data_IF_491898706405
#
_entry.id   IF_491898706405
#
_cell.length_a   1.000
_cell.length_b   1.000
_cell.length_c   1.000
_cell.angle_alpha   90.00
_cell.angle_beta   90.00
_cell.angle_gamma   90.00
#
_symmetry.space_group_name_H-M   'P 1'
#
loop_
_entity.id
_entity.type
_entity.pdbx_description
1 polymer ?
#
# COMPACT_ATOMS: atom_id res chain seq x y z
N UNK A 1 6.41 -31.22 -17.86
CA UNK A 1 6.38 -31.61 -16.68
C UNK A 1 6.17 -33.16 -16.14
N UNK A 2 5.99 -33.70 -16.87
CA UNK A 2 5.24 -35.30 -17.02
C UNK A 2 5.84 -36.35 -16.13
N UNK A 3 6.99 -36.02 -16.25
CA UNK A 3 7.73 -37.45 -15.72
C UNK A 3 9.09 -36.62 -15.02
N UNK A 4 9.17 -36.00 -13.76
CA UNK A 4 10.19 -35.38 -12.92
C UNK A 4 10.21 -36.16 -11.85
N UNK A 5 11.34 -36.81 -11.63
CA UNK A 5 11.40 -37.99 -10.57
C UNK A 5 11.08 -37.18 -9.33
N UNK A 6 10.95 -38.36 -8.13
CA UNK A 6 10.29 -37.97 -7.06
C UNK A 6 11.19 -36.96 -5.99
N UNK A 7 13.15 -37.28 -6.56
CA UNK A 7 13.96 -36.97 -5.60
C UNK A 7 14.07 -35.54 -6.10
N UNK A 8 13.62 -35.02 -7.03
CA UNK A 8 14.00 -33.48 -7.59
C UNK A 8 12.69 -32.35 -6.89
N UNK A 9 13.62 -31.55 -6.27
CA UNK A 9 12.75 -30.36 -5.44
C UNK A 9 12.93 -29.06 -6.74
N UNK A 10 12.04 -28.42 -7.31
CA UNK A 10 12.75 -27.02 -8.16
C UNK A 10 12.17 -25.89 -6.82
N UNK A 11 12.93 -24.94 -6.88
CA UNK A 11 12.32 -23.88 -6.53
C UNK A 11 12.78 -22.90 -7.38
N UNK A 12 11.74 -21.89 -7.29
CA UNK A 12 11.37 -20.89 -8.68
C UNK A 12 10.91 -19.39 -7.40
N UNK A 13 12.11 -18.48 -7.80
CA UNK A 13 12.18 -17.28 -6.79
C UNK A 13 11.50 -16.07 -8.14
N UNK A 14 10.63 -15.99 -8.17
CA UNK A 14 9.94 -14.85 -9.12
C UNK A 14 9.24 -13.61 -7.92
N UNK A 15 9.39 -12.73 -8.77
CA UNK A 15 8.08 -10.93 -8.75
C UNK A 15 6.88 -11.28 -9.28
N UNK A 16 6.90 -11.98 -9.85
CA UNK A 16 5.48 -12.60 -10.34
C UNK A 16 5.44 -13.97 -10.67
N UNK A 17 3.75 -14.28 -10.08
CA UNK A 17 3.31 -16.00 -10.47
C UNK A 17 3.87 -16.68 -12.10
N UNK A 18 4.58 -17.64 -12.08
CA UNK A 18 5.20 -18.36 -12.72
C UNK A 18 3.81 -18.26 -13.90
N UNK A 19 3.98 -18.43 -15.20
CA UNK A 19 3.09 -19.32 -15.89
C UNK A 19 3.40 -20.58 -15.85
N UNK A 20 2.45 -21.51 -14.81
CA UNK A 20 2.79 -22.74 -14.21
C UNK A 20 1.03 -23.00 -14.28
N UNK A 21 0.60 -24.03 -14.14
CA UNK A 21 -0.85 -24.64 -14.44
C UNK A 21 -1.12 -24.50 -11.88
N UNK A 22 -0.49 -23.22 -11.37
CA UNK A 22 -0.59 -23.85 -9.67
C UNK A 22 -1.71 -24.53 -9.02
N UNK A 23 -3.30 -24.15 -9.48
CA UNK A 23 -4.23 -24.15 -9.19
C UNK A 23 -4.13 -25.90 -9.41
N UNK A 24 -3.79 -26.53 -10.09
CA UNK A 24 -3.86 -28.10 -10.26
C UNK A 24 -2.42 -28.76 -9.55
N UNK A 25 -1.58 -27.87 -9.28
CA UNK A 25 -0.54 -28.30 -8.93
C UNK A 25 -0.47 -27.96 -7.36
N UNK A 26 -1.01 -27.35 -6.72
CA UNK A 26 -1.77 -27.14 -5.39
C UNK A 26 -3.19 -28.21 -4.86
N UNK A 27 -3.93 -28.11 -5.72
CA UNK A 27 -4.83 -29.36 -5.75
C UNK A 27 -4.01 -31.04 -5.55
N UNK A 28 -2.78 -30.93 -6.25
CA UNK A 28 -2.44 -32.36 -5.94
C UNK A 28 -1.30 -32.41 -5.11
N UNK A 29 -1.04 -31.20 -4.42
CA UNK A 29 -0.14 -31.20 -2.92
C UNK A 29 1.30 -31.56 -3.65
N UNK A 30 1.63 -30.66 -4.96
CA UNK A 30 2.83 -30.81 -5.51
C UNK A 30 3.59 -29.18 -5.42
N UNK A 31 2.78 -28.37 -4.60
CA UNK A 31 3.48 -27.17 -4.70
C UNK A 31 3.29 -26.73 -2.82
N UNK A 32 4.18 -25.88 -2.76
CA UNK A 32 4.25 -25.27 -1.56
C UNK A 32 4.77 -23.77 -2.14
N UNK A 33 4.20 -22.88 -1.62
CA UNK A 33 4.25 -21.09 -1.80
C UNK A 33 4.49 -20.21 -0.30
N UNK A 34 5.57 -19.86 -0.41
CA UNK A 34 5.96 -18.84 0.46
C UNK A 34 5.62 -17.74 -0.20
N UNK A 35 4.90 -16.60 0.19
CA UNK A 35 4.25 -15.49 -0.04
C UNK A 35 4.63 -14.37 0.50
N UNK A 36 4.35 -13.38 0.27
CA UNK A 36 5.02 -11.91 0.80
C UNK A 36 4.79 -12.01 2.69
N UNK A 37 3.34 -12.29 3.07
CA UNK A 37 3.24 -12.44 4.41
C UNK A 37 4.12 -13.32 5.00
N UNK A 38 4.15 -14.39 4.42
CA UNK A 38 5.17 -15.75 5.04
C UNK A 38 6.63 -14.93 5.89
N UNK A 39 7.48 -13.88 4.68
CA UNK A 39 8.39 -13.71 5.01
C UNK A 39 8.73 -11.82 5.39
N UNK A 40 7.47 -11.15 6.34
CA UNK A 40 7.40 -10.41 7.03
C UNK A 40 7.53 -10.70 8.18
N UNK A 41 8.62 -9.63 8.74
CA UNK A 41 9.30 -9.97 10.34
C UNK A 41 8.42 -9.95 11.04
N UNK A 42 8.39 -10.80 11.70
CA UNK A 42 7.53 -10.61 13.37
C UNK A 42 8.16 -9.33 14.06
N UNK A 43 7.46 -9.18 15.14
CA UNK A 43 8.18 -7.80 15.80
C UNK A 43 9.10 -8.42 17.06
N UNK A 44 9.07 -9.60 17.04
CA UNK A 44 10.15 -10.45 17.70
C UNK A 44 11.39 -10.17 16.41
N UNK A 45 11.23 -10.73 15.96
CA UNK A 45 12.42 -10.54 14.41
C UNK A 45 13.16 -9.36 13.67
N UNK A 46 12.06 -8.03 14.23
CA UNK A 46 12.33 -6.71 14.08
C UNK A 46 13.23 -6.51 14.99
N UNK A 47 12.64 -6.34 16.59
CA UNK A 47 13.96 -6.61 17.53
C UNK A 47 15.12 -6.82 16.84
N UNK A 48 15.07 -8.42 17.04
CA UNK A 48 16.45 -9.16 16.54
C UNK A 48 17.37 -8.71 15.71
N UNK A 49 16.85 -8.17 14.68
CA UNK A 49 17.47 -7.79 13.25
C UNK A 49 18.14 -6.23 13.80
N UNK A 50 17.18 -5.57 14.49
CA UNK A 50 17.43 -3.94 14.52
C UNK A 50 18.51 -4.23 15.55
N UNK A 51 18.43 -4.91 16.49
CA UNK A 51 19.48 -5.10 17.25
C UNK A 51 21.01 -5.42 16.65
N UNK A 52 20.98 -6.19 15.94
CA UNK A 52 22.11 -6.99 15.26
C UNK A 52 22.80 -6.00 14.50
N UNK A 53 22.20 -5.12 13.78
CA UNK A 53 22.58 -3.91 12.57
C UNK A 53 23.31 -2.37 13.24
N UNK A 54 22.44 -2.27 14.42
CA UNK A 54 22.68 -1.03 15.08
C UNK A 54 24.03 -1.47 16.38
N UNK A 55 24.37 -2.38 16.28
CA UNK A 55 24.89 -3.10 17.68
C UNK A 55 24.26 -2.83 18.85
N UNK A 56 23.46 -2.64 19.01
CA UNK A 56 22.61 -2.29 20.32
C UNK A 56 21.22 -2.60 20.33
N UNK A 57 20.42 -2.44 21.43
CA UNK A 57 18.83 -3.21 21.38
C UNK A 57 18.75 -1.69 21.64
N UNK A 58 17.43 -1.45 20.55
CA UNK A 58 16.68 -0.14 19.94
C UNK A 58 15.42 -0.36 21.37
N UNK A 59 14.81 1.41 21.79
CA UNK A 59 14.38 1.31 22.74
C UNK A 59 12.69 0.51 22.39
N UNK A 60 11.80 0.24 22.92
CA UNK A 60 10.58 -0.30 22.84
C UNK A 60 9.56 0.24 22.01
N UNK A 61 9.71 1.68 21.56
CA UNK A 61 9.35 2.84 21.43
C UNK A 61 9.37 2.96 19.80
N UNK A 62 11.04 2.50 19.84
CA UNK A 62 11.90 2.44 18.36
C UNK A 62 11.42 1.51 17.81
N UNK A 63 11.25 0.36 18.09
CA UNK A 63 11.31 -1.20 17.74
C UNK A 63 9.59 -0.67 17.36
N UNK A 64 8.55 -0.85 18.42
CA UNK A 64 7.13 -0.48 17.65
C UNK A 64 6.50 0.57 16.44
N UNK A 65 7.49 1.59 16.05
CA UNK A 65 7.59 2.14 14.96
C UNK A 65 7.75 2.08 14.05
N UNK A 66 9.28 1.45 13.83
CA UNK A 66 9.98 0.28 13.03
C UNK A 66 9.09 -0.68 12.49
N UNK A 67 8.58 -0.95 13.04
CA UNK A 67 7.16 -2.28 13.23
C UNK A 67 6.09 -1.64 12.05
N UNK A 68 5.99 -0.37 12.51
CA UNK A 68 4.59 0.43 12.37
C UNK A 68 5.10 0.64 10.33
N UNK A 69 5.96 1.33 10.12
CA UNK A 69 6.50 2.05 9.39
C UNK A 69 6.75 0.89 7.89
N UNK A 70 7.63 -0.21 8.49
CA UNK A 70 7.61 -1.21 7.71
C UNK A 70 7.36 -2.53 7.64
N UNK A 71 5.88 -2.91 8.28
CA UNK A 71 5.24 -3.55 8.67
C UNK A 71 5.56 -4.79 8.13
N UNK A 72 7.26 -4.87 8.92
CA UNK A 72 7.74 -6.29 8.61
C UNK A 72 8.64 -6.49 7.32
N UNK A 73 7.99 -5.36 6.50
CA UNK A 73 9.12 -5.63 5.41
C UNK A 73 10.46 -5.25 5.39
N UNK A 74 11.43 -6.56 5.09
CA UNK A 74 12.78 -6.90 5.54
C UNK A 74 13.50 -5.89 4.72
N UNK A 75 13.24 -5.46 3.44
CA UNK A 75 14.03 -4.76 2.50
C UNK A 75 13.42 -2.96 3.30
N UNK A 76 12.56 -2.25 3.46
CA UNK A 76 12.25 -1.49 4.24
C UNK A 76 12.53 -1.34 5.48
N UNK A 77 12.92 -2.10 6.01
CA UNK A 77 13.46 -2.61 7.80
C UNK A 77 15.21 -2.05 7.12
N UNK A 78 15.83 -2.61 6.05
CA UNK A 78 16.94 -2.71 6.32
C UNK A 78 17.29 -1.64 5.93
N UNK A 79 16.54 -0.35 4.54
CA UNK A 79 16.73 0.85 4.76
C UNK A 79 16.81 2.00 5.48
N UNK A 80 15.57 1.19 6.35
CA UNK A 80 15.05 2.58 7.33
C UNK A 80 15.89 2.37 8.22
N UNK A 81 17.08 0.55 8.96
CA UNK A 81 18.18 1.02 9.76
C UNK A 81 19.66 1.85 9.51
N UNK A 82 19.41 1.54 7.71
CA UNK A 82 20.46 2.52 7.28
C UNK A 82 20.83 3.77 7.20
N UNK A 83 19.47 4.23 7.44
CA UNK A 83 19.45 5.82 7.34
C UNK A 83 19.55 6.02 9.22
N UNK A 84 19.35 5.27 9.90
CA UNK A 84 19.14 5.69 11.41
C UNK A 84 20.98 5.41 11.87
N UNK A 85 21.66 5.97 10.91
CA UNK A 85 23.54 5.82 11.20
C UNK A 85 23.67 7.07 12.69
N UNK A 86 23.30 6.35 14.25
CA UNK A 86 23.57 7.72 15.04
C UNK A 86 22.09 6.99 16.14
N UNK A 87 22.65 8.02 17.65
CA UNK A 87 21.60 7.37 18.27
C UNK A 87 20.03 7.29 17.56
N UNK A 88 19.12 5.75 17.72
CA UNK A 88 18.16 5.87 17.42
C UNK A 88 17.13 6.13 18.14
N UNK A 89 16.22 7.53 17.80
CA UNK A 89 15.45 8.19 18.70
C UNK A 89 14.03 8.05 18.05
N UNK A 90 12.73 7.96 18.72
CA UNK A 90 11.75 7.86 18.25
C UNK A 90 11.36 8.57 17.04
N UNK A 91 12.15 10.13 17.19
CA UNK A 91 11.76 11.23 16.09
C UNK A 91 12.87 11.07 14.96
N UNK A 92 13.68 10.74 15.14
CA UNK A 92 14.44 10.11 14.29
C UNK A 92 13.13 9.20 13.01
N UNK A 93 13.20 8.25 13.63
CA UNK A 93 12.27 6.82 13.21
C UNK A 93 11.01 7.30 12.69
N UNK A 94 10.16 8.63 13.29
CA UNK A 94 8.95 9.12 12.67
C UNK A 94 9.17 9.49 11.79
N UNK A 95 10.84 10.02 11.24
CA UNK A 95 10.99 10.67 9.82
C UNK A 95 11.32 9.75 8.58
N UNK A 96 11.69 8.43 9.11
CA UNK A 96 11.57 7.58 8.17
C UNK A 96 11.08 7.05 7.18
N UNK A 97 9.97 8.25 7.18
CA UNK A 97 9.18 8.19 6.05
C UNK A 97 9.61 8.11 4.45
N UNK A 98 8.49 7.57 3.47
CA UNK A 98 8.93 7.65 1.96
C UNK A 98 9.97 8.71 1.62
N UNK A 99 10.32 9.92 2.41
CA UNK A 99 11.36 11.07 2.42
C UNK A 99 12.54 10.36 2.24
N UNK A 100 13.34 9.41 3.55
CA UNK A 100 14.18 9.01 3.49
C UNK A 100 14.80 8.61 1.68
N UNK A 101 16.34 9.27 0.76
CA UNK A 101 16.94 9.30 0.41
C UNK A 101 16.79 7.51 -0.39
N UNK A 102 16.97 7.00 0.46
CA UNK A 102 17.03 5.47 0.57
C UNK A 102 16.10 4.84 0.01
N UNK A 103 15.11 4.59 1.03
CA UNK A 103 13.86 4.30 0.75
C UNK A 103 13.08 4.89 -0.96
N UNK A 104 13.49 6.29 -0.71
CA UNK A 104 12.91 6.82 -2.09
C UNK A 104 13.30 6.57 -3.22
N UNK A 105 14.77 5.89 -3.35
CA UNK A 105 15.40 5.54 -4.46
C UNK A 105 15.11 4.43 -5.00
N UNK A 106 15.10 3.54 -3.78
CA UNK A 106 15.03 2.30 -3.81
C UNK A 106 13.46 1.60 -4.53
N UNK A 107 12.54 2.42 -4.22
CA UNK A 107 11.03 2.18 -4.14
C UNK A 107 10.53 3.03 -5.73
N UNK A 108 11.61 4.08 -6.16
CA UNK A 108 11.61 4.57 -7.30
C UNK A 108 12.05 3.92 -8.59
N UNK A 109 13.22 3.35 -8.42
CA UNK A 109 14.00 2.54 -8.98
C UNK A 109 13.47 1.00 -9.45
N UNK A 110 13.48 0.23 -8.21
CA UNK A 110 12.69 -1.42 -8.09
C UNK A 110 11.51 -1.09 -8.32
N UNK A 111 10.69 -0.95 -7.81
CA UNK A 111 9.40 -0.51 -7.86
C UNK A 111 8.71 -0.30 -8.66
N UNK A 112 8.81 0.87 -8.96
CA UNK A 112 7.75 2.07 -9.96
C UNK A 112 8.56 1.80 -11.29
N UNK A 113 9.93 1.85 -11.19
CA UNK A 113 10.63 2.51 -12.81
C UNK A 113 10.35 1.67 -13.54
N UNK A 114 10.19 0.14 -13.55
CA UNK A 114 9.87 -0.97 -14.63
C UNK A 114 8.23 -0.91 -14.51
N UNK A 115 7.21 -0.08 -13.91
CA UNK A 115 6.07 -0.21 -14.46
C UNK A 115 5.27 0.37 -15.28
N UNK A 116 3.86 -0.39 -15.78
CA UNK A 116 3.50 0.80 -17.39
C UNK A 116 3.40 2.09 -17.02
N UNK A 117 3.10 3.00 -17.83
CA UNK A 117 2.72 4.68 -17.68
C UNK A 117 1.40 4.74 -16.93
N UNK A 118 0.68 3.79 -17.19
CA UNK A 118 -0.85 3.74 -17.08
C UNK A 118 -0.59 3.38 -15.62
N UNK A 119 -0.37 2.19 -15.28
CA UNK A 119 0.13 1.57 -13.49
C UNK A 119 0.73 2.87 -12.56
N UNK A 120 1.30 3.57 -13.12
CA UNK A 120 1.89 4.95 -12.36
C UNK A 120 1.16 5.90 -12.32
N UNK A 121 0.58 6.27 -13.51
CA UNK A 121 -1.04 7.29 -12.88
C UNK A 121 -2.06 6.67 -12.20
N UNK A 122 -2.09 5.68 -12.25
CA UNK A 122 -3.23 4.91 -11.65
C UNK A 122 -2.73 4.87 -10.18
N UNK A 123 -1.37 4.75 -9.74
CA UNK A 123 -0.59 4.58 -8.17
C UNK A 123 -0.77 6.35 -7.85
N UNK A 124 -0.66 7.11 -8.49
CA UNK A 124 -0.67 8.53 -8.18
C UNK A 124 -1.80 9.28 -7.80
N UNK A 125 -2.69 8.75 -8.87
CA UNK A 125 -3.85 9.34 -8.42
C UNK A 125 -5.01 8.71 -7.27
N UNK A 126 -4.26 7.54 -7.00
CA UNK A 126 -5.18 6.42 -5.63
C UNK A 126 -4.44 6.90 -4.53
N UNK A 127 -3.50 7.11 -4.56
CA UNK A 127 -2.91 7.42 -3.93
C UNK A 127 -2.82 7.92 -2.28
N UNK A 128 -4.46 8.84 -2.63
CA UNK A 128 -5.05 9.87 -1.95
C UNK A 128 -5.86 8.57 -0.88
N UNK A 129 -6.02 7.46 -1.20
CA UNK A 129 -7.15 6.85 -0.65
C UNK A 129 -6.47 5.94 0.49
N UNK A 130 -6.97 5.97 1.80
CA UNK A 130 -6.63 5.18 3.11
C UNK A 130 -6.50 3.55 2.19
N UNK A 131 -7.80 3.10 2.19
CA UNK A 131 -8.42 2.08 1.34
C UNK A 131 -9.24 2.08 -0.21
N UNK A 132 -8.96 1.37 -0.78
CA UNK A 132 -9.64 1.39 -2.65
C UNK A 132 -10.59 0.49 -2.60
N UNK A 133 -11.03 0.29 -3.40
CA UNK A 133 -11.87 -0.95 -3.71
C UNK A 133 -11.83 -0.77 -5.78
N UNK A 134 -12.22 -1.35 -6.68
CA UNK A 134 -12.20 -1.39 -8.18
C UNK A 134 -13.57 -0.43 -7.98
N UNK A 135 -14.34 0.29 -7.78
CA UNK A 135 -15.55 0.79 -7.74
C UNK A 135 -14.96 2.25 -7.00
N UNK A 136 -14.71 2.19 -6.11
CA UNK A 136 -13.91 3.73 -5.39
C UNK A 136 -12.98 4.16 -6.95
N UNK A 137 -11.96 3.46 -7.06
CA UNK A 137 -10.80 3.87 -8.05
C UNK A 137 -11.41 4.01 -9.79
N UNK A 138 -12.78 3.58 -10.04
CA UNK A 138 -13.14 3.81 -11.06
C UNK A 138 -14.24 4.99 -11.12
N UNK A 139 -14.32 5.75 -9.91
CA UNK A 139 -14.68 7.08 -9.56
C UNK A 139 -14.02 8.18 -9.56
N UNK A 140 -12.96 7.76 -9.00
CA UNK A 140 -11.68 8.91 -8.23
C UNK A 140 -10.96 9.12 -9.80
N UNK A 141 -10.18 8.15 -10.40
CA UNK A 141 -9.27 8.23 -11.06
C UNK A 141 -9.37 8.99 -12.53
N UNK A 142 -9.00 10.20 -13.09
CA UNK A 142 -9.49 11.02 -13.84
C UNK A 142 -9.28 9.85 -15.45
N UNK A 143 -10.36 9.85 -15.97
CA UNK A 143 -9.91 9.19 -17.52
C UNK A 143 -9.10 9.91 -18.25
N UNK A 144 -8.34 9.22 -19.07
CA UNK A 144 -6.90 9.69 -19.78
C UNK A 144 -5.41 9.35 -19.79
N UNK A 145 -5.67 8.91 -18.61
CA UNK A 145 -3.80 7.70 -18.76
C UNK A 145 -3.89 6.55 -18.91
N UNK A 146 -4.26 6.16 -19.75
CA UNK A 146 -4.11 4.34 -20.63
C UNK A 146 -6.00 3.60 -20.44
N UNK A 147 -5.56 3.28 -21.26
CA UNK A 147 -6.98 2.26 -21.86
C UNK A 147 -7.46 1.38 -19.97
N UNK A 148 -6.91 0.97 -19.81
CA UNK A 148 -6.76 0.33 -18.65
C UNK A 148 -7.88 0.31 -17.69
N UNK A 149 -8.98 -0.53 -17.51
CA UNK A 149 -10.19 -0.20 -16.76
C UNK A 149 -9.32 -0.42 -15.02
N UNK A 150 -9.72 0.01 -13.88
CA UNK A 150 -9.03 -0.12 -12.23
C UNK A 150 -9.16 -1.78 -12.09
N UNK A 151 -9.99 -2.59 -12.31
CA UNK A 151 -9.66 -3.64 -12.21
C UNK A 151 -8.65 -4.28 -12.62
N UNK A 152 -8.28 -3.87 -13.86
CA UNK A 152 -7.01 -4.37 -14.57
C UNK A 152 -5.74 -3.58 -13.75
N UNK A 153 -5.70 -2.89 -13.52
CA UNK A 153 -4.93 -2.36 -12.54
C UNK A 153 -4.56 -2.65 -11.52
N UNK A 154 -5.76 -2.98 -10.75
CA UNK A 154 -5.54 -4.00 -9.23
C UNK A 154 -4.89 -4.92 -9.58
N UNK A 155 -5.75 -5.89 -10.58
CA UNK A 155 -5.30 -7.16 -11.11
C UNK A 155 -3.69 -7.17 -11.17
N UNK A 156 -2.89 -6.00 -12.14
CA UNK A 156 -1.78 -6.15 -12.92
C UNK A 156 -0.79 -5.68 -11.11
N UNK A 157 -1.20 -5.03 -10.04
CA UNK A 157 -0.34 -4.68 -8.68
C UNK A 157 -0.83 -6.37 -7.74
N UNK A 158 -1.50 -6.97 -8.10
CA UNK A 158 -1.50 -8.04 -6.94
C UNK A 158 -0.65 -9.06 -7.82
N UNK A 159 -0.65 -9.40 -8.93
CA UNK A 159 -0.02 -10.47 -10.28
C UNK A 159 1.92 -10.16 -9.83
N UNK A 160 1.96 -8.62 -9.78
CA UNK A 160 3.27 -8.37 -9.50
C UNK A 160 3.81 -8.05 -8.02
N UNK A 161 2.86 -8.01 -7.06
CA UNK A 161 3.09 -8.04 -5.52
C UNK A 161 3.37 -6.65 -5.39
N UNK A 162 2.97 -5.88 -6.17
CA UNK A 162 3.43 -4.54 -5.55
C UNK A 162 2.91 -3.52 -4.70
N UNK A 163 2.96 -4.30 -3.22
CA UNK A 163 2.85 -3.52 -2.28
C UNK A 163 1.75 -2.94 -1.85
N UNK A 164 0.72 -4.30 -2.71
CA UNK A 164 -0.87 -4.10 -2.11
C UNK A 164 -1.17 -5.12 -1.13
N UNK A 165 -2.39 -4.67 0.36
CA UNK A 165 -2.38 -5.41 0.87
C UNK A 165 -4.02 -5.49 0.71
N UNK A 166 -4.65 -6.70 0.43
CA UNK A 166 -6.36 -7.08 0.98
C UNK A 166 -6.67 -7.22 2.11
N UNK A 167 -7.54 -6.34 2.33
CA UNK A 167 -8.02 -5.97 3.68
C UNK A 167 -9.36 -7.20 3.77
N UNK A 168 -10.10 -7.89 3.43
CA UNK A 168 -10.22 -8.75 3.29
C UNK A 168 -10.43 -10.22 2.71
N UNK A 169 -11.52 -11.02 2.81
CA UNK A 169 -11.21 -12.30 2.23
C UNK A 169 -11.64 -12.40 0.87
N UNK A 170 -12.45 -11.72 0.68
CA UNK A 170 -13.12 -11.41 -1.23
C UNK A 170 -12.34 -10.39 -1.88
N UNK A 171 -11.10 -10.06 -1.27
CA UNK A 171 -10.31 -8.68 -2.19
C UNK A 171 -11.35 -7.99 -2.66
N UNK A 172 -12.12 -7.32 -1.91
CA UNK A 172 -13.09 -6.24 -2.39
C UNK A 172 -12.11 -4.89 -2.34
N UNK A 173 -11.77 -5.20 -1.11
CA UNK A 173 -10.93 -3.89 0.09
C UNK A 173 -9.17 -3.95 -0.59
N UNK A 174 -8.75 -3.37 -0.77
CA UNK A 174 -7.10 -2.91 -0.75
C UNK A 174 -6.44 -1.82 0.08
N UNK A 175 -5.51 -2.04 0.33
CA UNK A 175 -4.61 -0.79 0.73
C UNK A 175 -3.64 -0.81 0.27
N UNK A 176 -2.50 0.26 0.07
CA UNK A 176 -0.87 0.31 -0.35
C UNK A 176 -0.34 0.02 0.96
N UNK A 177 0.99 -0.78 1.38
CA UNK A 177 1.72 -0.66 1.98
C UNK A 177 2.10 0.97 2.49
N UNK A 178 2.44 0.66 3.78
CA UNK A 178 2.53 2.19 4.43
C UNK A 178 3.98 3.03 3.26
N UNK A 179 4.93 2.78 3.17
CA UNK A 179 5.83 3.33 2.11
C UNK A 179 5.47 3.37 1.35
N UNK A 180 4.81 2.45 0.64
CA UNK A 180 4.31 3.15 -1.10
C UNK A 180 3.50 3.83 -1.00
N UNK A 181 2.78 4.01 0.08
CA UNK A 181 1.70 5.03 -0.16
C UNK A 181 1.91 6.70 0.28
N UNK A 182 3.14 6.46 1.01
CA UNK A 182 3.86 8.01 1.30
C UNK A 182 4.60 8.31 0.49
N UNK A 183 5.83 7.49 0.02
CA UNK A 183 5.84 7.86 -0.88
C UNK A 183 5.49 8.28 -2.24
N UNK A 184 3.90 7.63 -2.55
CA UNK A 184 2.88 8.12 -3.53
C UNK A 184 2.44 9.22 -3.46
N UNK A 185 2.43 9.75 -2.64
CA UNK A 185 1.71 11.24 -2.28
C UNK A 185 2.51 11.96 -2.13
N UNK A 186 3.73 12.02 -1.75
CA UNK A 186 4.69 12.47 -1.95
C UNK A 186 5.03 13.38 -3.42
N UNK A 187 4.70 11.57 -4.13
CA UNK A 187 5.55 11.97 -5.69
C UNK A 187 4.14 12.86 -6.25
N UNK A 188 2.79 12.55 -5.71
CA UNK A 188 1.99 12.48 -6.54
C UNK A 188 1.78 14.45 -6.08
N UNK A 189 2.27 14.72 -5.00
CA UNK A 189 1.99 16.42 -4.78
C UNK A 189 3.16 16.89 -5.63
N UNK A 190 4.31 16.11 -6.25
CA UNK A 190 5.56 16.80 -6.73
C UNK A 190 5.15 16.83 -8.47
N UNK A 191 4.16 16.02 -8.57
CA UNK A 191 4.24 15.91 -10.38
C UNK A 191 2.54 16.20 -10.60
N UNK A 192 1.63 16.09 -9.76
CA UNK A 192 0.17 15.92 -10.39
C UNK A 192 -0.34 17.79 -10.00
N UNK A 193 -0.95 18.16 -10.87
CA UNK A 193 -1.69 19.08 -10.50
C UNK A 193 -2.43 19.59 -9.34
N UNK A 194 -2.33 20.18 -8.80
CA UNK A 194 -2.96 20.91 -7.67
C UNK A 194 -4.34 20.16 -7.50
N UNK A 195 -5.30 20.76 -8.64
CA UNK A 195 -6.30 20.46 -9.11
C UNK A 195 -6.88 19.41 -8.92
N UNK A 196 -5.96 19.01 -9.64
CA UNK A 196 -6.37 17.43 -10.02
C UNK A 196 -6.45 16.27 -8.70
N UNK A 197 -5.37 16.56 -7.76
CA UNK A 197 -5.67 16.42 -6.59
C UNK A 197 -6.54 16.60 -6.03
N UNK A 198 -6.76 17.63 -5.72
CA UNK A 198 -8.03 18.04 -4.91
C UNK A 198 -9.82 17.52 -5.70
N UNK A 199 -9.82 17.36 -6.85
CA UNK A 199 -10.88 16.97 -7.67
C UNK A 199 -10.83 15.27 -7.59
N UNK A 200 -9.86 15.04 -7.08
CA UNK A 200 -9.52 13.22 -6.86
C UNK A 200 -10.52 13.16 -5.35
N UNK A 201 -9.78 14.16 -4.21
CA UNK A 201 -10.70 14.15 -2.82
C UNK A 201 -11.96 14.17 -3.03
N UNK A 202 -12.87 15.45 -3.97
CA UNK A 202 -14.21 15.37 -4.26
C UNK A 202 -14.69 14.42 -4.55
N UNK A 203 -14.30 13.60 -5.77
CA UNK A 203 -15.21 12.53 -5.99
C UNK A 203 -14.93 11.50 -4.97
N UNK A 204 -13.49 11.60 -4.22
CA UNK A 204 -14.00 10.28 -3.29
C UNK A 204 -14.42 10.58 -2.09
N UNK A 205 -14.98 11.95 -1.68
CA UNK A 205 -15.94 12.30 -0.30
C UNK A 205 -17.31 12.22 -1.11
N UNK A 206 -17.86 12.20 -2.51
CA UNK A 206 -18.96 11.77 -2.89
C UNK A 206 -19.16 10.47 -2.80
N UNK A 207 -18.40 9.84 -3.60
CA UNK A 207 -18.36 8.51 -3.31
C UNK A 207 -18.81 7.64 -2.37
N UNK A 208 -17.77 7.97 -0.92
CA UNK A 208 -17.78 7.51 0.24
C UNK A 208 -18.70 8.01 1.14
N UNK A 209 -19.65 9.16 0.72
CA UNK A 209 -20.95 9.50 1.11
C UNK A 209 -22.09 8.79 0.78
N UNK A 210 -21.99 8.61 -0.62
CA UNK A 210 -23.09 7.23 -1.35
C UNK A 210 -22.73 6.03 -0.93
N UNK A 211 -21.86 5.47 -0.10
CA UNK A 211 -21.41 4.24 0.57
C UNK A 211 -21.77 4.62 2.12
N UNK A 212 -22.63 5.73 2.50
CA UNK A 212 -22.78 6.22 4.01
C UNK A 212 -21.25 5.90 5.12
N UNK A 213 -20.61 5.81 4.01
CA UNK A 213 -19.34 6.06 4.94
C UNK A 213 -18.75 7.36 5.28
N UNK A 214 -19.58 8.33 6.08
CA UNK A 214 -18.97 9.51 6.19
C UNK A 214 -17.78 9.86 7.22
N UNK A 215 -17.57 9.19 7.37
CA UNK A 215 -15.98 9.84 8.64
C UNK A 215 -15.52 10.09 7.15
N UNK A 216 -15.05 9.09 6.15
CA UNK A 216 -13.86 9.36 5.18
C UNK A 216 -14.67 10.35 3.90
N UNK A 217 -15.68 10.43 4.16
CA UNK A 217 -16.37 11.27 3.03
C UNK A 217 -16.02 12.94 4.04
N UNK A 218 -15.79 13.20 4.46
CA UNK A 218 -15.60 14.10 5.52
C UNK A 218 -13.88 14.46 5.20
N UNK A 219 -13.09 13.40 5.79
CA UNK A 219 -11.88 13.39 5.66
C UNK A 219 -11.75 13.78 4.21
N UNK A 220 -12.01 13.34 3.24
CA UNK A 220 -11.59 13.75 1.96
C UNK A 220 -12.23 15.40 1.69
N UNK A 221 -13.55 15.84 2.21
CA UNK A 221 -13.85 17.09 1.84
C UNK A 221 -13.36 17.94 2.39
N UNK A 222 -12.35 17.80 3.73
CA UNK A 222 -11.14 18.47 4.41
C UNK A 222 -10.00 18.77 3.35
N UNK A 223 -9.63 17.33 3.02
CA UNK A 223 -8.20 17.74 2.38
C UNK A 223 -8.25 17.80 0.94
N UNK A 224 -9.83 18.20 0.24
CA UNK A 224 -10.24 18.77 -0.96
C UNK A 224 -9.95 20.40 -0.70
N UNK A 225 -10.19 20.63 0.72
CA UNK A 225 -10.08 22.08 1.42
C UNK A 225 -11.69 22.82 0.88
N UNK A 226 -12.83 21.83 0.95
CA UNK A 226 -14.27 22.31 0.74
C UNK A 226 -14.59 21.99 2.38
N UNK A 227 -14.39 23.30 2.98
CA UNK A 227 -15.34 22.92 3.91
C UNK A 227 -16.81 23.46 4.39
N UNK A 228 -17.64 23.43 3.58
CA UNK A 228 -18.76 24.22 3.19
C UNK A 228 -19.49 22.40 2.81
N UNK A 229 -18.86 21.65 1.98
CA UNK A 229 -18.97 20.25 1.97
C UNK A 229 -18.85 19.10 3.37
N UNK A 230 -17.58 19.56 3.84
CA UNK A 230 -17.59 18.70 4.99
C UNK A 230 -18.44 19.38 5.85
N UNK A 231 -19.28 20.63 6.25
CA UNK A 231 -20.02 20.35 7.04
C UNK A 231 -21.26 19.99 6.72
N UNK A 232 -21.67 20.18 5.40
CA UNK A 232 -23.00 19.47 4.95
C UNK A 232 -23.22 18.01 5.25
N UNK A 233 -21.84 17.31 5.06
CA UNK A 233 -21.63 15.72 5.15
C UNK A 233 -21.69 15.67 6.97
N UNK A 234 -21.08 16.44 7.65
CA UNK A 234 -21.19 16.16 9.03
C UNK A 234 -22.80 16.27 9.74
N UNK A 235 -23.53 17.47 8.83
CA UNK A 235 -25.31 17.49 9.55
C UNK A 235 -25.65 16.42 8.61
N UNK A 236 -25.52 15.91 7.92
CA UNK A 236 -26.15 14.79 6.91
C UNK A 236 -25.59 13.52 8.05
N UNK A 237 -24.59 13.19 8.50
CA UNK A 237 -24.13 12.10 9.51
C UNK A 237 -24.82 12.34 10.65
N UNK A 238 -25.11 13.03 11.37
CA UNK A 238 -25.64 13.55 12.52
C UNK A 238 -27.30 13.48 11.86
N UNK A 239 -28.18 14.01 11.18
CA UNK A 239 -29.46 13.60 11.00
C UNK A 239 -29.74 12.30 11.10
N UNK A 240 -28.63 11.29 9.96
CA UNK A 240 -29.08 9.83 9.82
C UNK A 240 -28.84 9.03 11.36
N UNK A 241 -28.11 9.26 12.24
CA UNK A 241 -27.62 8.67 13.72
C UNK A 241 -28.77 9.33 14.22
N UNK A 242 -29.75 10.08 14.17
CA UNK A 242 -30.65 10.49 14.82
C UNK A 242 -31.96 9.82 14.24
N UNK A 243 -31.86 9.62 13.53
CA UNK A 243 -33.13 9.16 13.12
C UNK A 243 -33.24 7.51 12.98
N UNK A 244 -32.05 7.09 13.26
CA UNK A 244 -31.70 5.42 13.62
C UNK A 244 -32.83 4.71 14.56
N UNK A 245 -33.01 5.96 15.72
CA UNK A 245 -32.91 5.67 17.27
C UNK A 245 -34.32 5.60 17.25
#
# INVERSE_FOLDING_TARGET
ARHWPHTLHLVLISRRNPLLPLASMRAKGQLSEIRMHDLQFTPAEVAQYAAQELGEQPSPAVLAQLQQQTEGWIAGLHLALLSLQGPADTATVAHLAASDTNIAEYLLNELLGQQPPDILSFLLQTSILDRFSVPLCEYVVEQGVGDRPAAGCIDWLQRTNLLIVALDDRRDWYRYHHLLREFLQLRAAAVLPRDQVRRAHLRAAEWFATQDLVEEAIQHALAAGDLELAAHMMEQGLCSVLNRQ
#
